data_IF_654215280674
#
_entry.id   IF_654215280674
#
_cell.length_a   1.000
_cell.length_b   1.000
_cell.length_c   1.000
_cell.angle_alpha   90.00
_cell.angle_beta   90.00
_cell.angle_gamma   90.00
#
_symmetry.space_group_name_H-M   'P 1'
#
loop_
_entity.id
_entity.type
_entity.pdbx_description
1 polymer ?
#
# COMPACT_ATOMS: atom_id res chain seq x y z
N UNK A 1 -27.34 28.08 37.40
CA UNK A 1 -27.64 26.84 36.62
C UNK A 1 -27.18 26.97 35.61
N UNK A 2 -25.54 26.69 35.35
CA UNK A 2 -24.74 26.86 34.18
C UNK A 2 -25.38 26.12 33.01
N UNK A 3 -25.43 26.36 31.97
CA UNK A 3 -25.85 25.73 30.36
C UNK A 3 -24.46 24.93 30.29
N UNK A 4 -24.25 23.57 30.39
CA UNK A 4 -22.99 22.69 29.86
C UNK A 4 -22.82 22.67 28.26
N UNK A 5 -21.55 23.94 28.07
CA UNK A 5 -21.84 24.03 26.63
C UNK A 5 -21.55 22.89 25.59
N UNK A 6 -22.42 22.83 24.11
CA UNK A 6 -22.67 21.71 23.69
C UNK A 6 -21.63 21.12 23.47
N UNK A 7 -20.60 21.92 23.27
CA UNK A 7 -18.88 21.90 22.32
C UNK A 7 -18.31 20.49 22.63
N UNK A 8 -18.42 19.54 24.20
CA UNK A 8 -18.07 18.65 24.08
C UNK A 8 -17.95 17.17 23.29
N UNK A 9 -19.24 17.04 22.60
CA UNK A 9 -19.35 16.36 21.50
C UNK A 9 -18.25 16.65 20.13
N UNK A 10 -17.54 17.84 20.25
CA UNK A 10 -16.41 17.75 18.76
C UNK A 10 -15.15 17.38 19.17
N UNK A 11 -15.08 16.02 19.50
CA UNK A 11 -13.47 15.55 19.73
C UNK A 11 -12.92 15.74 18.35
N UNK A 12 -12.27 16.21 17.86
CA UNK A 12 -11.42 15.70 16.95
C UNK A 12 -10.22 14.54 16.79
N UNK A 13 -10.52 13.75 16.62
CA UNK A 13 -9.75 12.59 16.24
C UNK A 13 -8.27 12.99 15.26
N UNK A 14 -7.20 12.76 16.20
CA UNK A 14 -5.93 12.87 15.25
C UNK A 14 -6.29 12.12 14.04
N UNK A 15 -5.27 12.67 12.72
CA UNK A 15 -5.55 12.11 11.41
C UNK A 15 -4.21 11.63 12.02
N UNK A 16 -4.01 10.10 12.18
CA UNK A 16 -2.89 9.36 12.25
C UNK A 16 -2.60 8.45 10.92
N UNK A 17 -1.46 8.12 10.63
CA UNK A 17 -1.51 7.07 9.59
C UNK A 17 -2.32 5.53 10.09
N UNK A 18 -2.27 5.45 10.99
CA UNK A 18 -2.95 4.57 11.27
C UNK A 18 -4.69 4.51 10.96
N UNK A 19 -5.44 5.45 11.06
CA UNK A 19 -6.49 6.21 11.39
C UNK A 19 -6.88 6.07 9.82
N UNK A 20 -5.81 6.68 8.95
CA UNK A 20 -6.06 6.85 7.53
C UNK A 20 -6.22 5.78 6.47
N UNK A 21 -4.69 4.40 6.94
CA UNK A 21 -4.47 3.81 5.92
C UNK A 21 -5.03 2.42 6.94
N UNK A 22 -5.00 2.28 7.66
CA UNK A 22 -5.71 0.87 8.53
C UNK A 22 -4.57 0.93 8.60
N UNK A 23 -3.36 1.21 9.38
CA UNK A 23 -2.41 0.30 9.34
C UNK A 23 -2.32 -0.64 10.65
N UNK A 24 -2.75 -2.11 10.63
CA UNK A 24 -2.70 -2.87 11.54
C UNK A 24 -1.11 -3.19 12.38
N UNK A 25 -1.46 -3.73 13.08
CA UNK A 25 0.22 -4.95 13.24
C UNK A 25 1.13 -5.57 12.65
N UNK A 26 0.17 -5.92 11.53
CA UNK A 26 0.73 -6.60 9.83
C UNK A 26 0.89 -6.05 8.84
N UNK A 27 1.20 -4.80 8.96
CA UNK A 27 1.42 -3.90 8.11
C UNK A 27 2.74 -3.05 8.48
N UNK A 28 3.76 -3.21 7.30
CA UNK A 28 4.73 -3.14 6.88
C UNK A 28 5.00 -2.00 5.95
N UNK A 29 5.78 -1.22 6.57
CA UNK A 29 6.35 0.29 5.08
C UNK A 29 8.16 0.63 4.70
N UNK A 30 7.37 0.07 3.90
CA UNK A 30 9.04 -0.07 2.72
C UNK A 30 9.21 1.02 1.97
N UNK A 31 10.51 1.64 2.01
CA UNK A 31 10.72 3.07 1.74
C UNK A 31 10.83 2.59 -0.11
N UNK A 32 10.43 3.48 -0.81
CA UNK A 32 10.32 3.11 -2.40
C UNK A 32 10.97 4.57 -3.18
N UNK A 33 11.50 4.95 -3.93
CA UNK A 33 11.89 5.97 -4.89
C UNK A 33 10.75 6.98 -5.27
N UNK A 34 10.09 6.97 -4.55
CA UNK A 34 8.77 7.91 -5.22
C UNK A 34 8.24 7.85 -3.39
N UNK A 35 8.82 7.46 -2.54
CA UNK A 35 8.04 7.86 -1.24
C UNK A 35 7.96 6.75 0.17
N UNK A 36 7.10 5.94 0.39
CA UNK A 36 6.70 4.89 1.16
C UNK A 36 5.27 4.10 0.45
N UNK A 37 5.85 2.71 0.78
CA UNK A 37 4.65 1.84 0.61
C UNK A 37 4.08 1.24 1.81
N UNK A 38 3.15 0.85 1.87
CA UNK A 38 2.82 0.13 3.03
C UNK A 38 2.13 -1.22 2.68
N UNK A 39 2.75 -2.43 2.54
CA UNK A 39 2.53 -3.48 2.89
C UNK A 39 1.96 -4.55 3.87
N UNK A 40 0.61 -4.87 3.64
CA UNK A 40 0.06 -6.47 4.24
C UNK A 40 0.92 -7.18 4.55
N UNK A 41 0.97 -8.01 5.27
CA UNK A 41 1.79 -9.25 4.96
C UNK A 41 0.72 -10.29 5.92
N UNK A 42 -0.28 -10.24 6.28
CA UNK A 42 -1.22 -10.71 7.49
C UNK A 42 -2.33 -11.10 5.96
N UNK A 43 -2.46 -10.25 4.98
CA UNK A 43 -3.30 -10.29 3.93
C UNK A 43 -3.15 -11.19 2.85
N UNK A 44 -4.01 -12.34 2.50
CA UNK A 44 -3.57 -13.51 1.14
C UNK A 44 -4.08 -12.35 -0.07
N UNK A 45 -2.43 -12.62 -1.24
CA UNK A 45 -3.36 -11.66 -2.20
C UNK A 45 -4.29 -12.16 -3.02
N UNK A 46 -5.12 -11.11 -3.72
CA UNK A 46 -6.13 -11.66 -4.56
C UNK A 46 -6.33 -11.11 -5.78
N UNK A 47 -6.81 -11.56 -6.78
CA UNK A 47 -6.05 -11.32 -8.62
C UNK A 47 -6.93 -9.46 -8.20
N UNK A 48 -6.27 -8.79 -8.83
CA UNK A 48 -6.07 -7.17 -8.85
C UNK A 48 -5.66 -6.64 -7.60
N UNK A 49 -5.29 -7.26 -6.59
CA UNK A 49 -4.52 -6.77 -5.65
C UNK A 49 -2.86 -6.27 -6.18
N UNK A 50 -2.22 -5.27 -6.00
CA UNK A 50 -0.70 -4.50 -5.96
C UNK A 50 0.04 -5.36 -4.95
N UNK A 51 1.18 -6.55 -5.09
CA UNK A 51 1.67 -7.00 -4.20
C UNK A 51 3.30 -6.24 -4.21
N UNK A 52 3.96 -6.33 -3.09
CA UNK A 52 5.43 -6.37 -3.08
C UNK A 52 6.14 -7.86 -2.97
N UNK A 53 7.14 -7.85 -4.30
CA UNK A 53 7.73 -8.84 -4.93
C UNK A 53 9.27 -8.73 -4.65
N UNK A 54 9.97 -9.55 -4.04
CA UNK A 54 10.87 -9.64 -4.29
C UNK A 54 11.68 -10.84 -5.69
N UNK A 55 12.16 -10.58 -6.61
CA UNK A 55 12.78 -11.40 -7.35
C UNK A 55 14.24 -10.91 -7.82
N UNK A 56 15.21 -12.16 -7.79
CA UNK A 56 15.94 -12.29 -7.87
C UNK A 56 17.03 -11.12 -6.43
N UNK A 57 16.57 -11.24 -5.78
CA UNK A 57 16.89 -10.52 -4.35
C UNK A 57 16.95 -8.44 -4.83
N UNK A 58 15.86 -8.08 -5.92
CA UNK A 58 15.69 -7.02 -5.82
C UNK A 58 14.04 -7.35 -5.53
N UNK A 59 13.23 -5.82 -4.97
CA UNK A 59 12.10 -5.81 -4.91
C UNK A 59 11.39 -5.06 -5.68
N UNK A 60 10.30 -5.01 -5.85
CA UNK A 60 9.71 -4.49 -7.00
C UNK A 60 7.97 -5.07 -6.64
N UNK A 61 7.40 -4.29 -7.17
CA UNK A 61 5.64 -3.87 -7.46
C UNK A 61 5.23 -5.04 -8.38
N UNK A 62 4.05 -5.31 -8.13
CA UNK A 62 3.45 -6.35 -9.29
C UNK A 62 1.99 -6.57 -8.83
N UNK A 63 1.26 -6.42 -9.79
CA UNK A 63 -0.45 -7.03 -9.60
C UNK A 63 -0.17 -8.36 -9.99
N UNK A 64 -1.13 -8.75 -9.06
CA UNK A 64 -1.95 -10.16 -9.34
C UNK A 64 -2.67 -10.63 -10.54
N UNK A 65 -2.27 -11.11 -11.28
CA UNK A 65 -3.27 -11.57 -12.74
C UNK A 65 -3.77 -12.99 -12.81
N UNK A 66 -4.51 -13.52 -12.68
CA UNK A 66 -4.38 -15.16 -12.16
C UNK A 66 -3.28 -15.91 -11.89
N UNK A 67 -2.88 -16.20 -13.10
CA UNK A 67 -1.66 -17.28 -12.62
C UNK A 67 0.06 -16.58 -13.22
N UNK A 68 -0.42 -15.25 -13.14
CA UNK A 68 0.69 -14.59 -13.85
C UNK A 68 0.77 -13.32 -12.64
N UNK A 69 2.21 -12.58 -12.24
CA UNK A 69 1.71 -11.48 -11.71
C UNK A 69 2.63 -10.41 -12.87
N UNK A 70 2.25 -9.00 -12.85
CA UNK A 70 2.33 -8.22 -13.76
C UNK A 70 3.02 -7.12 -13.18
N UNK A 71 4.91 -6.80 -13.55
CA UNK A 71 5.41 -5.54 -12.90
C UNK A 71 4.75 -4.15 -13.75
N UNK A 72 5.22 -3.23 -12.78
CA UNK A 72 4.83 -1.94 -12.70
C UNK A 72 5.36 -1.89 -14.35
N UNK A 73 6.59 -2.50 -15.12
CA UNK A 73 7.19 -2.25 -16.56
C UNK A 73 5.90 -3.00 -17.53
N UNK A 74 4.95 -3.53 -16.98
CA UNK A 74 3.91 -4.16 -17.73
C UNK A 74 4.77 -6.04 -18.51
N UNK A 75 5.47 -6.07 -17.75
CA UNK A 75 6.36 -7.66 -17.89
C UNK A 75 5.67 -8.87 -16.82
N UNK A 76 5.14 -9.71 -18.05
CA UNK A 76 4.59 -10.61 -16.97
C UNK A 76 5.49 -11.83 -16.40
N UNK A 77 5.52 -12.47 -15.21
CA UNK A 77 6.28 -12.97 -14.30
C UNK A 77 5.74 -14.27 -14.64
N UNK A 78 5.69 -15.53 -15.36
CA UNK A 78 4.86 -16.83 -15.36
C UNK A 78 5.60 -17.56 -14.72
N UNK A 79 5.32 -18.85 -15.38
CA UNK A 79 5.69 -20.30 -15.21
C UNK A 79 6.92 -20.72 -14.00
N UNK A 80 8.59 -21.18 -14.37
CA UNK A 80 9.00 -21.15 -13.25
C UNK A 80 9.82 -19.57 -12.97
N UNK A 81 9.52 -18.54 -13.62
CA UNK A 81 10.04 -17.24 -12.77
C UNK A 81 9.64 -16.69 -11.53
N UNK A 82 7.49 -17.05 -11.78
CA UNK A 82 6.71 -17.16 -11.08
C UNK A 82 7.51 -18.19 -9.51
N UNK A 83 7.61 -18.87 -9.65
CA UNK A 83 8.66 -19.84 -8.47
C UNK A 83 9.40 -19.36 -7.66
N UNK A 84 10.64 -18.50 -8.40
CA UNK A 84 11.55 -18.21 -8.00
C UNK A 84 11.02 -16.45 -7.54
N UNK A 85 10.35 -16.33 -8.21
CA UNK A 85 9.28 -15.08 -7.09
C UNK A 85 8.55 -15.00 -5.60
N UNK A 86 9.24 -14.38 -4.52
CA UNK A 86 8.78 -14.43 -3.50
C UNK A 86 7.83 -12.99 -3.17
N UNK A 87 6.38 -13.85 -2.59
CA UNK A 87 5.43 -12.16 -2.54
C UNK A 87 5.52 -12.34 -1.03
N UNK A 88 6.07 -11.18 -0.59
CA UNK A 88 6.61 -10.40 0.69
C UNK A 88 4.86 -9.94 1.16
N UNK A 89 4.02 -9.08 0.49
CA UNK A 89 2.84 -8.64 1.38
C UNK A 89 2.14 -8.19 0.27
N UNK A 90 0.52 -7.74 0.37
CA UNK A 90 -0.27 -6.91 -0.54
C UNK A 90 -0.20 -5.56 0.17
N UNK A 91 0.24 -5.11 -1.38
CA UNK A 91 0.15 -3.17 -0.74
C UNK A 91 -1.02 -2.80 -0.69
N UNK A 92 -0.98 -1.87 0.30
CA UNK A 92 -2.68 -0.96 0.67
C UNK A 92 -2.84 -0.12 0.34
N UNK A 93 -1.55 1.17 0.32
CA UNK A 93 -1.32 2.60 0.43
C UNK A 93 -0.34 2.92 -0.21
N UNK A 94 0.17 3.40 -1.22
CA UNK A 94 1.37 4.20 -1.74
C UNK A 94 1.03 5.54 -1.45
N UNK A 95 2.18 6.06 -0.55
CA UNK A 95 2.12 7.54 0.06
C UNK A 95 3.68 7.87 -0.72
N UNK A 96 2.97 8.81 -2.05
CA UNK A 96 4.59 9.48 -2.38
C UNK A 96 4.00 10.80 -2.31
N UNK A 97 5.68 11.07 -2.34
CA UNK A 97 5.86 12.78 -2.02
C UNK A 97 5.45 13.44 -3.34
N UNK A 98 3.89 14.50 -2.59
CA UNK A 98 4.01 15.46 -3.90
C UNK A 98 5.29 16.55 -4.18
N UNK A 99 5.39 15.92 -5.75
CA UNK A 99 6.40 17.67 -5.92
C UNK A 99 5.04 18.27 -6.84
N UNK A 100 5.90 19.55 -6.79
CA UNK A 100 5.18 21.02 -7.21
C UNK A 100 4.34 20.51 -9.03
N UNK A 101 4.87 19.66 -9.57
CA UNK A 101 4.41 18.91 -10.92
C UNK A 101 3.14 18.04 -11.03
N UNK A 102 2.81 17.66 -9.98
CA UNK A 102 1.35 16.66 -10.18
C UNK A 102 0.85 17.35 -9.64
N UNK A 103 0.50 18.22 -10.80
CA UNK A 103 -1.20 19.15 -11.15
C UNK A 103 -1.78 18.45 -11.56
N UNK A 104 -2.02 16.84 -11.43
CA UNK A 104 -3.30 15.93 -11.65
C UNK A 104 -4.39 15.79 -10.48
N UNK A 105 -5.51 16.56 -10.56
CA UNK A 105 -6.04 16.06 -9.25
C UNK A 105 -6.74 14.57 -9.32
N UNK A 106 -6.13 13.88 -7.90
CA UNK A 106 -6.42 12.23 -7.87
C UNK A 106 -7.94 12.89 -7.10
N UNK A 107 -8.50 12.06 -7.90
CA UNK A 107 -9.81 11.49 -8.08
C UNK A 107 -10.29 10.45 -7.14
#
# INVERSE_FOLDING_TARGET
MGFPSPATDYVEQTLSIASICGYDGNCRTIETSAGYAIINVGRKPQIGDTVLISFLGSMDFAIVHRSALITQDGEAIEGDALDDTAVMGVVTHLLNRVTDTDNRPVI
#
